data_IF_766707803987
#
_entry.id   IF_766707803987
#
_cell.length_a   1.000
_cell.length_b   1.000
_cell.length_c   1.000
_cell.angle_alpha   90.00
_cell.angle_beta   90.00
_cell.angle_gamma   90.00
#
_symmetry.space_group_name_H-M   'P 1'
#
loop_
_entity.id
_entity.type
_entity.pdbx_description
1 polymer ?
#
# COMPACT_ATOMS: atom_id res chain seq x y z
N UNK A 1 -9.88 5.66 59.03
CA UNK A 1 -9.65 6.73 58.01
C UNK A 1 -10.25 6.51 56.76
N UNK A 2 -10.93 7.12 56.37
CA UNK A 2 -11.67 7.85 55.24
C UNK A 2 -10.90 8.77 54.77
N UNK A 3 -10.93 8.82 53.55
CA UNK A 3 -10.02 9.66 52.41
C UNK A 3 -10.93 9.67 51.16
N UNK A 4 -11.46 10.51 50.90
CA UNK A 4 -12.78 10.85 50.31
C UNK A 4 -12.82 10.78 48.80
N UNK A 5 -13.58 10.58 47.86
CA UNK A 5 -13.97 10.21 46.66
C UNK A 5 -13.43 11.49 45.97
N UNK A 6 -13.09 11.79 44.74
CA UNK A 6 -13.07 12.99 43.71
C UNK A 6 -13.44 12.41 42.54
N UNK A 7 -14.35 11.80 41.53
CA UNK A 7 -14.81 11.88 40.51
C UNK A 7 -14.16 13.01 39.57
N UNK A 8 -13.97 12.45 38.68
CA UNK A 8 -13.60 13.51 37.12
C UNK A 8 -13.81 12.65 35.78
N UNK A 9 -15.21 12.67 35.30
CA UNK A 9 -15.64 11.99 34.16
C UNK A 9 -15.92 13.11 32.86
N UNK A 10 -15.49 13.51 32.19
CA UNK A 10 -15.79 14.16 30.79
C UNK A 10 -14.27 13.80 29.64
N UNK A 11 -14.72 13.13 28.58
CA UNK A 11 -16.22 13.87 27.06
C UNK A 11 -15.83 12.55 26.06
N UNK A 12 -16.96 11.88 25.79
CA UNK A 12 -17.45 11.57 24.66
C UNK A 12 -17.66 12.21 23.68
N UNK A 13 -16.74 12.77 22.47
CA UNK A 13 -17.22 13.36 21.20
C UNK A 13 -17.41 11.64 19.90
N UNK A 14 -18.80 11.74 20.15
CA UNK A 14 -18.94 10.87 18.58
C UNK A 14 -19.17 11.70 17.14
N UNK A 15 -18.51 11.25 16.27
CA UNK A 15 -18.95 11.98 15.35
C UNK A 15 -18.97 11.05 14.04
N UNK A 16 -20.31 10.79 13.31
CA UNK A 16 -21.10 10.13 13.01
C UNK A 16 -20.86 10.34 11.39
N UNK A 17 -21.48 9.26 10.42
CA UNK A 17 -21.77 8.78 9.50
C UNK A 17 -21.05 8.64 8.07
N UNK A 18 -20.77 7.80 7.24
CA UNK A 18 -21.68 7.96 6.13
C UNK A 18 -21.18 6.06 5.77
N UNK A 19 -22.63 5.63 5.33
CA UNK A 19 -22.95 4.23 4.35
C UNK A 19 -23.29 4.88 3.41
N UNK A 20 -22.37 4.78 2.25
CA UNK A 20 -22.06 4.60 0.89
C UNK A 20 -22.62 3.48 0.00
N UNK A 21 -23.55 3.49 -0.44
CA UNK A 21 -23.70 2.17 -1.19
C UNK A 21 -23.15 1.89 -2.79
N UNK A 22 -22.60 1.15 -3.32
CA UNK A 22 -22.39 1.03 -4.87
C UNK A 22 -20.89 0.14 -5.29
N UNK A 23 -21.41 -0.69 -5.62
CA UNK A 23 -20.85 -1.66 -6.74
C UNK A 23 -19.45 -1.92 -6.74
N UNK A 24 -19.43 -3.58 -6.72
CA UNK A 24 -17.97 -4.40 -6.93
C UNK A 24 -17.06 -3.82 -7.97
N UNK A 25 -16.02 -3.75 -7.56
CA UNK A 25 -14.29 -3.58 -7.87
C UNK A 25 -13.51 -3.38 -6.23
N UNK A 26 -12.59 -4.03 -6.12
CA UNK A 26 -11.95 -3.94 -5.13
C UNK A 26 -10.70 -3.19 -4.86
N UNK A 27 -10.84 -2.17 -5.85
CA UNK A 27 -9.63 -0.75 -5.37
C UNK A 27 -9.52 -0.88 -4.01
N UNK A 28 -8.49 -1.05 -3.78
CA UNK A 28 -8.08 -1.21 -2.45
C UNK A 28 -7.63 0.20 -2.09
N UNK A 29 -8.11 1.38 -1.75
CA UNK A 29 -7.83 2.65 -1.30
C UNK A 29 -6.90 2.32 -0.45
N UNK A 30 -5.86 3.06 -0.46
CA UNK A 30 -4.77 3.24 0.70
C UNK A 30 -5.27 4.33 1.53
N UNK A 31 -6.00 4.20 2.74
CA UNK A 31 -6.18 4.90 3.64
C UNK A 31 -5.18 5.14 4.57
N UNK A 32 -4.65 6.85 4.68
CA UNK A 32 -3.53 7.15 5.43
C UNK A 32 -3.75 7.08 7.05
N UNK A 33 -2.78 6.23 7.38
CA UNK A 33 -1.93 6.27 8.57
C UNK A 33 -2.73 5.43 9.68
N UNK A 34 -1.87 4.99 10.70
CA UNK A 34 -0.65 4.56 10.67
C UNK A 34 -0.59 3.14 12.06
N UNK A 35 -2.02 1.92 11.53
CA UNK A 35 -1.12 0.95 12.00
C UNK A 35 -0.99 -0.17 11.01
N UNK A 36 -0.46 -0.01 9.90
CA UNK A 36 0.02 0.41 8.61
C UNK A 36 1.41 -0.29 8.64
N UNK A 37 2.03 -0.03 9.45
CA UNK A 37 3.75 -0.41 9.33
C UNK A 37 4.01 -1.92 9.18
N UNK A 38 3.73 -3.08 10.47
CA UNK A 38 4.03 -4.25 10.32
C UNK A 38 3.36 -5.01 9.60
N UNK A 39 1.91 -4.95 9.32
CA UNK A 39 1.15 -5.56 8.54
C UNK A 39 1.67 -5.60 7.10
N UNK A 40 1.96 -4.27 6.62
CA UNK A 40 2.45 -4.35 5.18
C UNK A 40 3.56 -4.42 4.99
N UNK A 41 4.75 -4.36 6.28
CA UNK A 41 6.11 -4.87 6.00
C UNK A 41 5.83 -6.81 5.71
N UNK A 42 5.05 -7.37 6.66
CA UNK A 42 5.12 -8.48 6.53
C UNK A 42 4.23 -8.95 5.32
N UNK A 43 3.57 -8.12 4.60
CA UNK A 43 2.84 -8.69 3.32
C UNK A 43 3.79 -8.33 2.22
N UNK A 44 5.02 -7.07 2.51
CA UNK A 44 5.58 -6.93 1.49
C UNK A 44 6.72 -8.31 1.04
N UNK A 45 7.05 -8.87 2.58
CA UNK A 45 8.02 -9.72 2.74
C UNK A 45 7.51 -11.09 2.01
N UNK A 46 6.37 -11.45 2.44
CA UNK A 46 5.72 -12.85 1.99
C UNK A 46 5.84 -12.56 -0.04
N UNK A 47 5.23 -11.50 -0.13
CA UNK A 47 5.11 -11.33 -1.88
C UNK A 47 6.37 -11.81 -2.42
N UNK A 48 7.83 -10.27 -1.70
CA UNK A 48 9.26 -10.52 -2.56
C UNK A 48 9.97 -12.35 -1.67
N UNK A 49 9.38 -13.07 -1.12
CA UNK A 49 9.57 -14.10 -1.32
C UNK A 49 8.33 -14.96 -2.31
N UNK A 50 7.51 -14.76 -3.09
CA UNK A 50 6.80 -15.09 -3.98
C UNK A 50 7.20 -15.26 -5.37
N UNK A 51 7.68 -13.71 -5.20
CA UNK A 51 8.53 -13.69 -6.65
C UNK A 51 9.23 -14.89 -7.40
N UNK A 52 8.55 -15.43 -8.57
CA UNK A 52 9.53 -16.36 -8.64
C UNK A 52 11.00 -16.13 -9.40
N UNK A 53 11.63 -17.29 -9.20
CA UNK A 53 12.83 -16.99 -9.46
C UNK A 53 13.12 -16.72 -11.07
N UNK A 54 12.06 -17.28 -12.22
CA UNK A 54 12.64 -17.20 -13.32
C UNK A 54 11.76 -15.56 -13.78
N UNK A 55 11.39 -14.35 -13.03
CA UNK A 55 11.30 -13.50 -12.90
C UNK A 55 12.50 -12.07 -13.53
N UNK A 56 13.45 -12.44 -12.87
CA UNK A 56 14.73 -11.63 -12.59
C UNK A 56 15.66 -11.77 -13.97
N UNK A 57 15.65 -13.26 -14.48
CA UNK A 57 15.94 -13.81 -15.76
C UNK A 57 15.32 -12.88 -16.82
N UNK A 58 14.15 -13.45 -17.24
CA UNK A 58 12.82 -12.86 -17.96
C UNK A 58 12.94 -11.04 -18.17
N UNK A 59 13.30 -10.24 -17.09
CA UNK A 59 13.43 -9.16 -17.17
C UNK A 59 14.94 -8.61 -17.26
N UNK A 60 16.02 -9.55 -17.57
CA UNK A 60 17.16 -9.42 -18.09
C UNK A 60 17.65 -9.54 -19.68
N UNK A 61 16.58 -10.70 -20.08
CA UNK A 61 16.45 -10.88 -21.07
C UNK A 61 15.54 -9.78 -22.02
N UNK A 62 14.41 -9.28 -21.13
CA UNK A 62 13.55 -8.18 -21.88
C UNK A 62 14.72 -7.14 -22.22
N UNK A 63 16.18 -6.78 -21.70
CA UNK A 63 16.41 -5.61 -21.60
C UNK A 63 17.15 -5.29 -22.88
N UNK A 64 17.39 -5.92 -23.95
CA UNK A 64 17.49 -5.44 -25.54
C UNK A 64 16.73 -4.91 -25.95
N UNK A 65 15.66 -5.35 -25.47
CA UNK A 65 14.10 -4.63 -26.37
C UNK A 65 13.86 -3.01 -25.79
N UNK A 66 13.91 -2.99 -24.59
CA UNK A 66 13.89 -1.79 -23.96
C UNK A 66 15.01 -0.70 -24.56
N UNK A 67 15.94 -1.37 -24.63
CA UNK A 67 17.23 -0.40 -25.18
C UNK A 67 16.94 -0.30 -26.75
N UNK A 68 16.52 -0.79 -27.75
CA UNK A 68 16.08 -0.91 -28.89
C UNK A 68 15.00 0.40 -28.81
N UNK A 69 14.20 0.68 -28.27
CA UNK A 69 13.00 1.57 -27.69
C UNK A 69 14.00 2.35 -27.64
N UNK A 70 14.82 2.47 -26.61
CA UNK A 70 15.64 4.12 -26.30
C UNK A 70 15.80 4.81 -27.86
N UNK A 71 16.75 3.45 -28.54
CA UNK A 71 17.01 4.28 -29.40
C UNK A 71 16.36 4.64 -30.32
N UNK A 72 15.30 4.11 -30.64
CA UNK A 72 14.52 4.45 -31.59
C UNK A 72 13.69 5.86 -31.38
N UNK A 73 13.74 5.98 -29.97
CA UNK A 73 12.98 7.24 -29.53
C UNK A 73 14.25 8.01 -29.28
N UNK A 74 15.20 7.98 -29.88
CA UNK A 74 16.50 9.11 -30.02
C UNK A 74 16.42 9.63 -28.65
N UNK A 75 16.51 8.73 -27.32
CA UNK A 75 17.02 8.74 -26.22
C UNK A 75 15.79 9.70 -25.49
N UNK A 76 14.61 9.53 -25.71
CA UNK A 76 13.23 10.07 -25.48
C UNK A 76 12.84 8.95 -24.31
N UNK A 77 11.85 9.02 -23.48
CA UNK A 77 11.30 8.39 -22.76
C UNK A 77 10.12 7.31 -23.93
N UNK A 78 10.10 6.10 -23.30
CA UNK A 78 9.55 4.85 -23.87
C UNK A 78 8.23 4.25 -22.55
N UNK A 79 7.83 3.32 -23.10
CA UNK A 79 6.45 2.92 -22.61
C UNK A 79 6.94 2.04 -21.40
N UNK A 80 8.45 1.62 -21.30
CA UNK A 80 9.09 0.92 -20.09
C UNK A 80 10.08 1.53 -19.03
#
# INVERSE_FOLDING_TARGET
MQVERHLAAHDSNKNGARIGSGRNGTIRLLSTKPDLSDELFQAIQEEWVRISHDTIPGLIESMPCRIRAVIKAKGYATKY
#
